data_IF_830431220831
#
_entry.id   IF_830431220831
#
_cell.length_a   1.000
_cell.length_b   1.000
_cell.length_c   1.000
_cell.angle_alpha   90.00
_cell.angle_beta   90.00
_cell.angle_gamma   90.00
#
_symmetry.space_group_name_H-M   'P 1'
#
loop_
_entity.id
_entity.type
_entity.pdbx_description
1 polymer ?
#
# COMPACT_ATOMS: atom_id res chain seq x y z
N UNK A 1 -17.26 -31.93 -25.33
CA UNK A 1 -15.89 -31.84 -25.11
C UNK A 1 -14.82 -30.83 -24.50
N UNK A 2 -15.17 -29.88 -25.25
CA UNK A 2 -14.94 -28.15 -24.24
C UNK A 2 -15.53 -27.93 -22.64
N UNK A 3 -16.43 -28.30 -22.34
CA UNK A 3 -17.09 -28.39 -21.45
C UNK A 3 -17.03 -29.29 -20.29
N UNK A 4 -16.70 -30.26 -20.76
CA UNK A 4 -16.39 -31.38 -19.70
C UNK A 4 -14.68 -30.91 -19.00
N UNK A 5 -14.06 -30.24 -20.41
CA UNK A 5 -12.14 -29.86 -20.02
C UNK A 5 -12.40 -28.98 -19.03
N UNK A 6 -13.42 -27.50 -19.49
CA UNK A 6 -13.53 -26.25 -18.59
C UNK A 6 -14.66 -26.44 -16.94
N UNK A 7 -15.25 -27.53 -16.85
CA UNK A 7 -15.57 -28.15 -15.69
C UNK A 7 -14.31 -28.95 -14.72
N UNK A 8 -13.39 -29.70 -15.27
CA UNK A 8 -12.91 -30.59 -14.71
C UNK A 8 -11.59 -29.67 -14.28
N UNK A 9 -11.50 -28.25 -14.90
CA UNK A 9 -10.35 -27.89 -14.53
C UNK A 9 -10.29 -26.56 -13.66
N UNK A 10 -11.96 -26.28 -13.50
CA UNK A 10 -12.33 -25.53 -12.23
C UNK A 10 -12.55 -26.27 -11.31
N UNK A 11 -13.12 -27.80 -11.09
CA UNK A 11 -12.53 -28.62 -10.11
C UNK A 11 -11.62 -28.70 -9.34
N UNK A 12 -10.35 -28.67 -10.19
CA UNK A 12 -8.96 -28.73 -10.14
C UNK A 12 -8.79 -27.48 -8.61
N UNK A 13 -8.53 -28.16 -7.72
CA UNK A 13 -7.96 -26.97 -6.71
C UNK A 13 -6.57 -27.05 -6.91
N UNK A 14 -5.79 -27.84 -7.49
CA UNK A 14 -4.59 -27.13 -7.80
C UNK A 14 -4.22 -26.07 -8.96
N UNK A 15 -4.82 -26.13 -9.57
CA UNK A 15 -5.29 -24.99 -11.02
C UNK A 15 -5.52 -23.88 -10.59
N UNK A 16 -6.86 -24.01 -9.64
CA UNK A 16 -7.76 -22.78 -9.00
C UNK A 16 -6.92 -22.13 -8.11
N UNK A 17 -5.75 -22.99 -7.50
CA UNK A 17 -4.72 -22.10 -6.53
C UNK A 17 -3.51 -21.36 -7.04
N UNK A 18 -2.74 -22.20 -8.17
CA UNK A 18 -2.06 -21.79 -8.98
C UNK A 18 -1.93 -20.89 -9.90
N UNK A 19 -2.51 -21.04 -11.00
CA UNK A 19 -2.80 -20.56 -11.87
C UNK A 19 -3.83 -18.93 -11.91
N UNK A 20 -2.46 -17.97 -11.95
CA UNK A 20 -3.25 -16.82 -12.24
C UNK A 20 -3.92 -16.01 -12.93
N UNK A 21 -4.94 -15.48 -12.09
CA UNK A 21 -6.11 -15.20 -13.03
C UNK A 21 -5.94 -13.82 -14.04
N UNK A 22 -5.91 -13.25 -15.20
CA UNK A 22 -5.55 -12.83 -16.33
C UNK A 22 -6.89 -12.08 -16.67
N UNK A 23 -8.25 -12.03 -16.04
CA UNK A 23 -8.92 -11.12 -15.98
C UNK A 23 -8.50 -9.97 -14.65
N UNK A 24 -8.73 -8.59 -15.69
CA UNK A 24 -8.94 -6.98 -14.87
C UNK A 24 -9.85 -7.51 -13.75
N UNK A 25 -9.08 -6.61 -12.26
CA UNK A 25 -9.98 -6.48 -11.24
C UNK A 25 -11.22 -5.83 -11.50
N UNK A 26 -12.38 -6.32 -11.17
CA UNK A 26 -13.51 -5.97 -11.31
C UNK A 26 -13.51 -4.58 -10.70
N UNK A 27 -14.20 -3.27 -11.24
CA UNK A 27 -14.56 -2.08 -10.78
C UNK A 27 -13.59 -1.05 -11.46
N UNK A 28 -13.72 -0.03 -11.28
CA UNK A 28 -12.51 1.17 -11.44
C UNK A 28 -12.35 1.94 -10.04
N UNK A 29 -11.28 2.58 -10.32
CA UNK A 29 -10.07 3.63 -9.22
C UNK A 29 -10.97 4.38 -8.58
N UNK A 30 -11.62 4.40 -7.52
CA UNK A 30 -12.20 5.12 -6.33
C UNK A 30 -11.28 6.16 -6.01
N UNK A 31 -10.69 7.07 -6.46
CA UNK A 31 -10.58 8.68 -6.33
C UNK A 31 -10.53 8.98 -4.95
N UNK A 32 -10.00 9.21 -4.26
CA UNK A 32 -10.17 10.12 -3.00
C UNK A 32 -10.76 11.86 -3.47
N UNK A 33 -11.63 12.33 -3.10
CA UNK A 33 -11.47 13.93 -3.51
C UNK A 33 -11.23 14.90 -3.05
N UNK A 34 -10.09 15.96 -3.62
CA UNK A 34 -9.29 16.40 -3.47
C UNK A 34 -10.09 17.27 -2.03
N UNK A 35 -9.19 17.62 -0.90
CA UNK A 35 -9.38 18.52 -0.18
C UNK A 35 -9.72 19.92 0.01
N UNK A 36 -10.23 20.89 0.38
CA UNK A 36 -10.33 22.10 0.23
C UNK A 36 -9.76 22.83 0.98
N UNK A 37 -9.35 22.41 1.73
CA UNK A 37 -8.56 23.74 3.10
C UNK A 37 -6.96 21.93 3.10
N UNK A 38 -6.05 23.14 3.50
CA UNK A 38 -4.88 22.71 3.63
C UNK A 38 -4.47 22.09 5.17
N UNK A 39 -3.77 20.68 5.67
CA UNK A 39 -4.08 20.31 6.58
C UNK A 39 -5.34 19.30 7.07
N UNK A 40 -6.47 19.46 5.88
CA UNK A 40 -7.20 18.82 6.20
C UNK A 40 -7.44 17.55 5.87
N UNK A 41 -6.42 16.82 4.63
CA UNK A 41 -6.14 15.28 4.77
C UNK A 41 -4.79 15.06 4.54
N UNK A 42 -4.48 14.07 5.66
CA UNK A 42 -3.10 13.83 6.08
C UNK A 42 -2.97 12.54 5.10
N UNK A 43 -1.72 12.47 4.14
CA UNK A 43 -1.38 11.00 3.72
C UNK A 43 0.10 11.16 4.57
N UNK A 44 0.20 9.50 5.70
CA UNK A 44 1.05 9.39 6.62
C UNK A 44 1.41 7.83 5.65
N UNK A 45 2.65 7.81 5.81
CA UNK A 45 3.99 5.98 5.24
C UNK A 45 4.93 6.39 5.83
N UNK A 46 5.19 5.07 5.84
CA UNK A 46 6.76 4.93 6.28
C UNK A 46 7.58 4.04 5.43
N UNK A 47 8.90 4.41 5.13
CA UNK A 47 9.74 4.21 3.92
C UNK A 47 11.04 3.43 4.79
N UNK A 48 11.47 2.20 4.34
CA UNK A 48 12.24 1.37 5.26
C UNK A 48 11.55 0.19 5.53
N UNK A 49 12.71 -0.78 6.32
CA UNK A 49 14.01 0.00 6.65
C UNK A 49 14.78 0.00 5.76
N UNK A 50 15.90 0.97 6.22
CA UNK A 50 17.34 1.60 5.38
C UNK A 50 18.24 0.25 6.47
N UNK A 51 19.32 1.08 5.65
CA UNK A 51 20.83 0.88 6.20
C UNK A 51 20.80 1.75 7.75
N UNK A 52 21.34 1.55 9.18
CA UNK A 52 21.35 2.63 10.38
C UNK A 52 21.73 3.56 9.46
N UNK A 53 21.20 5.23 10.07
CA UNK A 53 21.95 6.16 10.37
C UNK A 53 23.06 6.01 11.32
N UNK A 54 23.68 7.11 11.48
CA UNK A 54 24.60 7.76 12.48
C UNK A 54 23.65 7.17 13.33
N UNK A 55 22.55 8.08 13.86
CA UNK A 55 21.76 8.03 14.55
C UNK A 55 20.94 6.79 15.29
N UNK A 56 20.97 5.78 14.15
CA UNK A 56 20.56 4.37 14.23
C UNK A 56 19.07 4.58 13.75
N UNK A 57 18.81 5.26 12.93
CA UNK A 57 17.60 5.54 12.29
C UNK A 57 17.71 4.54 10.87
N UNK A 58 16.55 4.00 10.97
CA UNK A 58 16.30 3.25 9.67
C UNK A 58 15.28 3.09 9.27
N UNK A 59 13.90 3.93 9.15
CA UNK A 59 12.75 4.28 9.01
C UNK A 59 12.99 6.03 8.65
N UNK A 60 12.15 6.27 7.16
CA UNK A 60 11.77 8.03 7.43
C UNK A 60 9.90 7.52 7.36
N UNK A 61 9.42 8.36 8.36
CA UNK A 61 7.37 8.72 8.43
C UNK A 61 7.79 9.90 7.61
N UNK A 62 7.19 9.70 6.21
CA UNK A 62 6.69 10.62 5.59
C UNK A 62 5.14 11.31 5.98
N UNK A 63 4.90 12.90 6.05
CA UNK A 63 3.56 12.93 5.99
C UNK A 63 3.29 13.77 5.32
N UNK A 64 2.40 14.11 4.68
CA UNK A 64 1.96 14.51 3.22
C UNK A 64 0.96 15.52 3.35
N UNK A 65 0.71 16.64 3.20
CA UNK A 65 -0.73 17.39 3.00
C UNK A 65 -1.25 16.71 1.69
N UNK A 66 -2.64 16.84 1.12
CA UNK A 66 -2.76 15.68 0.32
C UNK A 66 -3.23 17.32 -1.03
N UNK A 67 -3.37 18.71 -0.52
CA UNK A 67 -4.20 19.81 -1.04
C UNK A 67 -2.56 20.05 -1.56
N UNK A 68 -1.94 20.58 -0.69
CA UNK A 68 -1.02 21.37 -1.48
C UNK A 68 0.40 20.92 -1.65
N UNK A 69 0.05 19.29 -1.10
CA UNK A 69 2.01 18.78 -1.44
C UNK A 69 2.87 18.70 -0.83
N UNK A 70 2.22 19.43 0.06
CA UNK A 70 3.45 20.24 1.53
C UNK A 70 3.95 18.11 2.32
N UNK A 71 5.45 18.32 2.28
CA UNK A 71 5.68 17.28 2.85
C UNK A 71 6.62 17.50 4.15
N UNK A 72 6.68 16.65 5.37
CA UNK A 72 7.26 16.54 6.52
C UNK A 72 8.14 15.24 6.24
N UNK A 73 9.35 14.79 6.74
CA UNK A 73 10.12 13.66 6.56
C UNK A 73 10.42 13.89 7.56
N UNK A 74 10.50 12.58 9.14
CA UNK A 74 10.59 12.63 10.07
C UNK A 74 11.73 10.87 10.27
N UNK A 75 13.10 11.16 10.46
CA UNK A 75 14.17 9.78 10.77
C UNK A 75 13.61 9.17 12.15
N UNK A 76 13.41 8.04 12.12
CA UNK A 76 12.99 7.48 13.21
C UNK A 76 13.78 5.73 13.12
N UNK A 77 13.73 5.22 14.51
CA UNK A 77 14.79 3.70 14.51
C UNK A 77 13.64 2.79 14.76
N UNK A 78 12.32 2.86 14.74
CA UNK A 78 11.37 1.46 14.31
C UNK A 78 10.25 2.21 13.73
N UNK A 79 9.53 1.14 13.23
CA UNK A 79 8.18 1.52 12.94
C UNK A 79 6.95 0.93 13.37
N UNK A 80 6.55 1.85 14.57
CA UNK A 80 6.01 1.31 15.71
C UNK A 80 5.03 2.67 15.55
N UNK A 81 3.61 2.13 16.50
CA UNK A 81 2.74 3.36 16.45
C UNK A 81 3.21 4.51 17.20
N UNK A 82 3.75 3.88 18.63
CA UNK A 82 4.57 4.90 19.35
C UNK A 82 5.44 5.87 18.62
N UNK A 83 5.91 5.38 17.93
CA UNK A 83 7.34 6.44 17.56
C UNK A 83 6.64 7.08 16.36
N UNK A 84 5.34 6.63 15.86
CA UNK A 84 4.70 7.54 14.69
C UNK A 84 4.03 8.81 15.60
N UNK A 85 3.78 8.24 17.11
CA UNK A 85 2.63 9.53 17.48
C UNK A 85 3.29 10.60 18.40
N UNK A 86 5.02 10.71 18.29
CA UNK A 86 6.28 10.84 18.78
C UNK A 86 6.34 12.10 17.82
#
# INVERSE_FOLDING_TARGET
MKQTIAKYIQSCTQCSKFNITRRKPPGLLQPIEPPNEVFQILGLDRWGPTTPSHDGNRYVLVITDRLSGYVIAKASPTNTAQDTAR
#
